data_IF_507517818773
#
_entry.id   IF_507517818773
#
_cell.length_a   1.000
_cell.length_b   1.000
_cell.length_c   1.000
_cell.angle_alpha   90.00
_cell.angle_beta   90.00
_cell.angle_gamma   90.00
#
_symmetry.space_group_name_H-M   'P 1'
#
loop_
_entity.id
_entity.type
_entity.pdbx_description
1 polymer ?
#
# COMPACT_ATOMS: atom_id res chain seq x y z
N UNK A 1 13.91 -24.90 -3.75
CA UNK A 1 13.21 -23.99 -4.25
C UNK A 1 12.02 -23.78 -3.47
N UNK A 2 11.08 -24.88 -3.70
CA UNK A 2 9.68 -24.53 -3.78
C UNK A 2 9.41 -24.35 -2.11
N UNK A 3 10.07 -24.81 -1.20
CA UNK A 3 9.72 -24.36 0.23
C UNK A 3 10.09 -22.79 0.69
N UNK A 4 11.03 -22.28 -0.15
CA UNK A 4 11.25 -20.66 -0.23
C UNK A 4 10.60 -20.31 -0.88
N UNK A 5 9.79 -20.38 -1.61
CA UNK A 5 9.04 -19.88 -2.54
C UNK A 5 7.49 -19.72 -1.53
N UNK A 6 7.19 -20.78 -0.89
CA UNK A 6 6.34 -21.04 0.21
C UNK A 6 6.15 -20.13 1.18
N UNK A 7 7.42 -20.08 1.39
CA UNK A 7 8.04 -19.05 2.64
C UNK A 7 7.64 -17.83 2.76
N UNK A 8 7.82 -17.29 1.11
CA UNK A 8 7.22 -15.81 0.87
C UNK A 8 8.83 -15.34 0.12
N UNK A 9 9.88 -16.09 0.43
CA UNK A 9 11.12 -15.61 -0.51
C UNK A 9 10.83 -16.04 -1.92
N UNK A 10 10.26 -15.35 -2.62
CA UNK A 10 10.10 -14.89 -4.13
C UNK A 10 11.38 -14.71 -5.29
N UNK A 11 12.62 -14.61 -4.58
CA UNK A 11 13.75 -14.33 -5.16
C UNK A 11 14.40 -15.28 -5.55
N UNK A 12 14.11 -16.55 -5.03
CA UNK A 12 14.37 -18.02 -5.18
C UNK A 12 14.24 -18.22 -6.76
N UNK A 13 15.52 -18.67 -6.79
CA UNK A 13 15.47 -19.41 -8.89
C UNK A 13 15.75 -20.62 -8.50
N UNK A 14 15.58 -21.12 -9.45
CA UNK A 14 16.29 -22.78 -10.08
C UNK A 14 16.82 -22.84 -11.33
N UNK A 15 17.41 -23.47 -11.25
CA UNK A 15 18.50 -24.32 -12.42
C UNK A 15 17.82 -24.51 -13.32
N UNK A 16 17.91 -24.09 -14.98
CA UNK A 16 16.98 -24.26 -16.02
C UNK A 16 17.74 -25.16 -16.90
N UNK A 17 19.28 -25.72 -16.74
CA UNK A 17 19.88 -25.92 -17.71
C UNK A 17 19.64 -27.54 -18.33
N UNK A 18 18.40 -27.67 -18.08
CA UNK A 18 18.14 -28.98 -18.41
C UNK A 18 17.11 -28.84 -20.01
N UNK A 19 17.09 -29.42 -20.77
CA UNK A 19 16.08 -29.02 -21.91
C UNK A 19 14.89 -30.15 -22.12
N UNK A 20 14.73 -30.96 -21.43
CA UNK A 20 13.56 -31.98 -21.16
C UNK A 20 12.31 -31.37 -20.40
N UNK A 21 11.67 -31.96 -19.64
CA UNK A 21 10.37 -31.89 -19.29
C UNK A 21 10.73 -31.22 -17.68
N UNK A 22 11.62 -31.38 -17.35
CA UNK A 22 12.19 -30.77 -15.81
C UNK A 22 12.85 -29.82 -16.09
N UNK A 23 13.45 -29.04 -17.09
CA UNK A 23 13.67 -27.60 -17.91
C UNK A 23 12.88 -27.24 -18.09
N UNK A 24 11.59 -27.45 -18.48
CA UNK A 24 10.38 -26.53 -18.68
C UNK A 24 10.02 -26.41 -17.44
N UNK A 25 9.75 -27.47 -16.33
CA UNK A 25 9.33 -27.03 -14.93
C UNK A 25 10.07 -26.22 -14.38
N UNK A 26 11.36 -26.08 -14.29
CA UNK A 26 12.25 -24.82 -13.87
C UNK A 26 11.95 -23.67 -14.69
N UNK A 27 11.46 -23.62 -15.48
CA UNK A 27 11.11 -22.51 -15.90
C UNK A 27 9.63 -21.85 -15.65
N UNK A 28 8.76 -22.70 -15.76
CA UNK A 28 7.63 -22.32 -15.26
C UNK A 28 7.53 -21.72 -13.66
N UNK A 29 8.54 -22.58 -12.97
CA UNK A 29 9.06 -22.10 -11.79
C UNK A 29 9.56 -20.88 -11.16
N UNK A 30 10.33 -20.67 -12.04
CA UNK A 30 10.76 -18.98 -12.35
C UNK A 30 9.82 -17.97 -12.50
N UNK A 31 9.01 -18.69 -13.83
CA UNK A 31 7.99 -17.15 -13.80
C UNK A 31 7.10 -17.22 -12.47
N UNK A 32 6.85 -18.08 -12.39
CA UNK A 32 6.03 -18.19 -11.24
C UNK A 32 6.43 -17.05 -9.99
N UNK A 33 7.92 -17.30 -9.64
CA UNK A 33 8.57 -16.62 -8.63
C UNK A 33 8.36 -15.49 -8.85
N UNK A 34 9.19 -15.10 -10.12
CA UNK A 34 8.67 -13.57 -10.94
C UNK A 34 7.51 -12.72 -10.31
N UNK A 35 6.37 -13.64 -11.11
CA UNK A 35 5.11 -13.18 -10.88
C UNK A 35 4.47 -13.01 -9.34
N UNK A 36 4.97 -13.48 -8.78
CA UNK A 36 5.09 -13.20 -7.11
C UNK A 36 6.02 -12.37 -6.48
N UNK A 37 6.95 -12.25 -6.70
CA UNK A 37 7.69 -11.23 -6.30
C UNK A 37 7.40 -9.74 -7.05
N UNK A 38 6.44 -9.63 -8.48
CA UNK A 38 6.42 -8.26 -8.77
C UNK A 38 4.95 -8.11 -8.10
N UNK A 39 3.92 -8.88 -7.96
CA UNK A 39 2.77 -8.70 -7.30
C UNK A 39 2.95 -8.42 -5.70
N UNK A 40 3.81 -8.87 -4.85
CA UNK A 40 4.59 -8.26 -3.69
C UNK A 40 4.60 -6.96 -3.67
N UNK A 41 6.30 -6.61 -4.48
CA UNK A 41 6.60 -5.45 -4.67
C UNK A 41 4.95 -4.49 -5.27
N UNK A 42 3.84 -4.67 -5.99
CA UNK A 42 3.39 -3.66 -5.96
C UNK A 42 2.25 -3.65 -5.19
N UNK A 43 2.06 -4.85 -4.28
CA UNK A 43 1.14 -4.52 -3.27
C UNK A 43 2.40 -3.48 -1.70
N UNK A 44 3.30 -3.64 -1.71
CA UNK A 44 4.18 -2.94 -0.91
C UNK A 44 4.40 -1.51 -1.62
N UNK A 45 4.16 -1.19 -2.72
CA UNK A 45 4.47 0.17 -3.46
C UNK A 45 2.80 0.91 -3.07
N UNK A 46 1.76 0.22 -3.45
CA UNK A 46 0.57 0.38 -3.00
C UNK A 46 0.56 1.03 -1.69
N UNK A 47 0.80 0.20 -0.65
CA UNK A 47 0.98 0.42 0.79
C UNK A 47 1.50 1.76 1.30
N UNK A 48 2.54 2.30 0.55
CA UNK A 48 3.44 3.35 0.68
C UNK A 48 2.44 4.07 0.27
N UNK A 49 2.08 4.45 -0.94
CA UNK A 49 1.51 5.16 -1.56
C UNK A 49 0.27 5.91 -0.80
N UNK A 50 -0.31 4.98 0.11
CA UNK A 50 -1.77 4.70 0.76
C UNK A 50 -1.76 5.90 2.09
N UNK A 51 -0.02 5.65 2.59
CA UNK A 51 0.50 5.67 3.90
C UNK A 51 0.97 7.18 3.61
N UNK A 52 1.40 7.51 2.66
CA UNK A 52 1.60 8.82 2.08
C UNK A 52 0.39 9.93 1.83
N UNK A 53 -0.64 9.48 1.52
CA UNK A 53 -1.51 10.08 0.91
C UNK A 53 -2.72 10.11 2.28
N UNK A 54 -2.81 9.29 3.30
CA UNK A 54 -3.55 9.71 4.40
C UNK A 54 -2.54 10.94 5.67
N UNK A 55 -1.48 10.58 5.28
CA UNK A 55 -0.76 11.43 6.34
C UNK A 55 -0.78 12.84 5.64
N UNK A 56 -0.94 13.16 4.55
CA UNK A 56 -1.56 15.00 4.04
C UNK A 56 -2.55 15.56 5.02
N UNK A 57 -3.84 15.02 5.03
CA UNK A 57 -4.80 15.30 5.55
C UNK A 57 -4.86 15.20 6.74
N UNK A 58 -4.39 13.73 7.40
CA UNK A 58 -4.13 14.20 8.82
C UNK A 58 -3.50 15.40 9.78
N UNK A 59 -3.01 15.62 8.78
CA UNK A 59 -1.60 16.83 8.76
C UNK A 59 -2.32 18.01 9.13
N UNK A 60 -2.76 17.90 8.05
CA UNK A 60 -3.89 19.31 8.03
C UNK A 60 -5.19 19.34 9.09
N UNK A 61 -5.76 18.30 9.31
CA UNK A 61 -6.67 18.04 10.19
C UNK A 61 -6.41 18.16 11.82
N UNK A 62 -5.33 17.85 11.72
CA UNK A 62 -4.31 18.40 13.15
C UNK A 62 -4.04 19.46 13.16
N UNK A 63 -3.24 20.53 11.90
CA UNK A 63 -3.05 21.71 12.03
C UNK A 63 -4.18 22.99 12.75
N UNK A 64 -5.39 22.41 11.93
CA UNK A 64 -6.56 23.28 12.37
C UNK A 64 -7.09 22.78 13.65
N UNK A 65 -7.00 21.80 14.10
CA UNK A 65 -7.44 21.63 15.35
C UNK A 65 -6.31 22.55 16.18
N UNK A 66 -5.14 22.03 16.11
CA UNK A 66 -3.90 23.10 16.79
C UNK A 66 -4.31 24.41 16.67
N UNK A 67 -4.37 25.35 15.92
CA UNK A 67 -4.97 26.27 15.31
C UNK A 67 -5.83 26.94 16.56
N UNK A 68 -7.31 26.02 16.44
CA UNK A 68 -8.37 26.72 16.75
C UNK A 68 -7.90 26.27 18.73
N UNK A 69 -7.41 25.25 18.92
CA UNK A 69 -6.83 25.66 20.30
C UNK A 69 -5.88 26.50 21.01
N UNK A 70 -5.20 26.67 20.63
CA UNK A 70 -4.57 27.71 20.37
C UNK A 70 -5.04 29.31 20.30
N UNK A 71 -6.07 29.40 19.71
CA UNK A 71 -7.13 30.75 19.69
C UNK A 71 -6.61 31.31 18.41
N UNK A 72 -5.71 31.05 17.50
CA UNK A 72 -5.52 31.29 16.24
C UNK A 72 -7.02 31.19 15.00
N UNK A 73 -7.15 30.03 15.46
CA UNK A 73 -8.49 29.94 14.42
C UNK A 73 -9.98 30.20 15.46
N UNK A 74 -10.64 30.85 14.99
CA UNK A 74 -12.20 30.65 15.81
C UNK A 74 -13.10 29.66 15.29
N UNK A 75 -13.48 28.93 16.03
CA UNK A 75 -14.33 27.42 15.93
C UNK A 75 -15.68 28.05 15.36
N UNK A 76 -15.94 28.32 14.43
CA UNK A 76 -17.05 28.76 13.49
C UNK A 76 -17.40 27.82 12.39
N UNK A 77 -18.50 27.43 11.75
CA UNK A 77 -19.77 26.84 11.14
C UNK A 77 -18.18 26.14 9.81
N UNK A 78 -17.46 27.38 9.44
CA UNK A 78 -16.68 27.22 8.43
C UNK A 78 -15.45 26.18 8.76
N UNK A 79 -14.71 26.69 10.17
CA UNK A 79 -13.86 25.44 10.78
C UNK A 79 -14.89 23.99 10.66
N UNK A 80 -15.91 24.42 11.34
CA UNK A 80 -16.53 22.79 11.26
C UNK A 80 -16.22 21.94 9.80
N UNK A 81 -16.64 22.90 8.60
CA UNK A 81 -16.99 22.52 7.84
C UNK A 81 -15.30 21.56 7.21
N UNK A 82 -14.35 22.66 7.26
CA UNK A 82 -13.00 22.16 6.63
C UNK A 82 -12.89 21.13 7.03
N UNK A 83 -12.92 21.33 8.59
CA UNK A 83 -12.08 19.40 8.86
C UNK A 83 -13.53 18.53 8.51
N UNK A 84 -14.47 18.56 8.63
CA UNK A 84 -15.33 17.38 8.17
C UNK A 84 -15.11 16.69 6.81
N UNK A 85 -14.96 18.07 5.76
CA UNK A 85 -13.99 17.78 4.91
C UNK A 85 -12.77 17.41 4.86
N UNK A 86 -11.86 17.21 5.68
CA UNK A 86 -10.69 16.37 5.53
C UNK A 86 -10.71 15.13 6.38
N UNK A 87 -12.05 14.74 7.24
CA UNK A 87 -12.16 13.35 7.84
C UNK A 87 -12.78 12.89 6.67
N UNK A 88 -13.29 13.41 5.29
CA UNK A 88 -14.48 12.69 4.47
C UNK A 88 -13.34 12.40 3.50
N UNK A 89 -12.08 13.34 3.42
CA UNK A 89 -10.86 12.39 2.23
C UNK A 89 -10.58 11.16 2.66
N UNK A 90 -10.02 11.50 4.71
CA UNK A 90 -9.90 10.26 5.31
C UNK A 90 -10.97 8.86 4.87
N UNK A 91 -11.84 9.54 5.24
CA UNK A 91 -12.98 7.89 4.41
C UNK A 91 -12.70 7.29 3.05
N UNK A 92 -13.06 8.44 2.27
CA UNK A 92 -12.58 7.83 1.12
C UNK A 92 -11.51 7.15 0.81
N UNK A 93 -9.90 7.52 1.39
CA UNK A 93 -9.01 6.41 0.80
C UNK A 93 -9.16 5.29 2.01
N UNK A 94 -9.78 5.24 3.06
CA UNK A 94 -9.85 4.03 3.84
C UNK A 94 -10.78 3.38 2.88
N UNK A 95 -12.15 4.03 2.52
CA UNK A 95 -12.90 2.91 1.45
C UNK A 95 -12.35 2.45 0.48
N UNK A 96 -11.68 3.20 -0.40
CA UNK A 96 -10.85 2.74 -1.80
C UNK A 96 -9.57 1.28 -1.09
N UNK A 97 -8.53 1.75 0.17
CA UNK A 97 -8.07 0.89 0.48
C UNK A 97 -8.94 -0.48 0.80
N UNK A 98 -9.97 -0.88 1.47
CA UNK A 98 -10.96 -1.94 1.25
C UNK A 98 -11.40 -2.58 0.19
N UNK A 99 -11.50 -1.66 -1.01
CA UNK A 99 -12.32 -2.18 -2.02
C UNK A 99 -10.87 -2.90 -2.93
N UNK A 100 -9.45 -2.86 -2.41
CA UNK A 100 -8.70 -3.66 -2.95
C UNK A 100 -7.90 -4.55 -2.62
N UNK A 101 -8.12 -5.01 -0.82
CA UNK A 101 -8.01 -5.63 0.01
C UNK A 101 -8.86 -7.52 -0.78
#
# INVERSE_FOLDING_TARGET
GTHKLAAGDFSTRVDTRSQDELGKLAQDFNQLASTLEKNQQMRRDFMADISHELRTPLAVLRGELEAIQDGVRQFTPESVASLQAEVGTLTKLVDDLHQLS
#
